data_IF_230206932996
#
_entry.id   IF_230206932996
#
_cell.length_a   1.000
_cell.length_b   1.000
_cell.length_c   1.000
_cell.angle_alpha   90.00
_cell.angle_beta   90.00
_cell.angle_gamma   90.00
#
_symmetry.space_group_name_H-M   'P 1'
#
loop_
_entity.id
_entity.type
_entity.pdbx_description
1 polymer ?
#
# COMPACT_ATOMS: atom_id res chain seq x y z
N UNK A 1 -14.02 -2.11 8.29
CA UNK A 1 -12.63 -3.03 7.85
C UNK A 1 -12.29 -3.64 8.74
N UNK A 2 -11.17 -4.49 8.97
CA UNK A 2 -10.22 -5.00 10.33
C UNK A 2 -9.32 -3.84 10.71
N UNK A 3 -9.57 -2.62 10.72
CA UNK A 3 -8.42 -1.61 10.98
C UNK A 3 -9.24 -1.51 12.56
N UNK A 4 -10.64 -1.60 12.56
CA UNK A 4 -11.70 -1.20 14.19
C UNK A 4 -11.79 -2.89 14.76
N UNK A 5 -10.89 -3.82 14.68
CA UNK A 5 -11.42 -5.06 15.12
C UNK A 5 -9.86 -5.28 16.53
N UNK A 6 -10.04 -6.26 16.92
CA UNK A 6 -9.20 -6.37 18.34
C UNK A 6 -9.09 -8.03 17.53
N UNK A 7 -7.41 -8.22 17.39
CA UNK A 7 -6.85 -8.56 17.04
C UNK A 7 -6.38 -9.38 18.69
N UNK A 8 -6.23 -10.79 18.59
CA UNK A 8 -5.57 -11.85 19.31
C UNK A 8 -4.05 -12.12 19.01
N UNK A 9 -3.30 -12.13 20.24
CA UNK A 9 -1.87 -12.46 19.67
C UNK A 9 -2.01 -14.31 19.38
N UNK A 10 -1.10 -14.34 18.38
CA UNK A 10 -1.45 -16.18 18.14
C UNK A 10 0.26 -16.84 18.26
N UNK A 11 0.91 -15.95 18.47
CA UNK A 11 2.36 -15.71 18.84
C UNK A 11 3.29 -14.87 18.64
N UNK A 12 4.57 -14.59 19.85
CA UNK A 12 5.50 -13.94 19.36
C UNK A 12 6.84 -14.03 19.99
N UNK A 13 8.05 -13.64 19.82
CA UNK A 13 9.35 -13.59 19.97
C UNK A 13 10.15 -11.88 20.22
N UNK A 14 11.60 -11.98 20.44
CA UNK A 14 11.90 -10.77 20.40
C UNK A 14 11.57 -10.01 19.18
N UNK A 15 11.94 -11.01 18.35
CA UNK A 15 11.79 -10.49 16.76
C UNK A 15 10.41 -10.21 15.77
N UNK A 16 10.07 -10.95 16.43
CA UNK A 16 8.40 -10.69 15.65
C UNK A 16 7.12 -11.13 16.52
N UNK A 17 6.21 -10.99 15.76
CA UNK A 17 4.38 -10.80 16.49
C UNK A 17 3.48 -11.57 15.09
N UNK A 18 2.74 -12.41 15.68
CA UNK A 18 1.57 -12.70 14.63
C UNK A 18 0.49 -12.58 15.30
N UNK A 19 -0.28 -11.94 14.61
CA UNK A 19 -2.13 -11.48 14.86
C UNK A 19 -2.71 -11.94 14.19
N UNK A 20 -4.13 -12.74 14.68
CA UNK A 20 -4.73 -13.03 14.62
C UNK A 20 -6.58 -12.67 14.74
N UNK A 21 -6.99 -12.64 13.57
CA UNK A 21 -8.80 -12.02 14.01
C UNK A 21 -9.48 -13.68 12.90
N UNK A 22 -10.68 -13.81 14.14
CA UNK A 22 -12.08 -14.71 13.15
C UNK A 22 -12.78 -13.67 12.86
N UNK A 23 -13.12 -13.97 11.25
CA UNK A 23 -14.29 -12.97 11.05
C UNK A 23 -15.71 -14.15 10.40
N UNK A 24 -16.26 -14.03 11.39
CA UNK A 24 -17.82 -15.01 11.26
C UNK A 24 -18.54 -14.55 10.13
N UNK A 25 -18.59 -15.92 9.56
CA UNK A 25 -20.05 -15.45 8.31
C UNK A 25 -20.75 -14.73 8.46
N UNK A 26 -20.98 -13.90 7.34
CA UNK A 26 -21.96 -12.72 6.89
C UNK A 26 -21.22 -11.18 7.90
N UNK A 27 -20.37 -11.88 8.48
CA UNK A 27 -19.38 -10.41 8.97
C UNK A 27 -18.97 -9.45 8.02
N UNK A 28 -19.79 -7.76 8.38
CA UNK A 28 -20.03 -7.26 7.05
C UNK A 28 -20.67 -7.02 5.94
N UNK A 29 -21.34 -8.52 5.78
CA UNK A 29 -21.90 -8.54 4.45
C UNK A 29 -21.17 -9.79 3.95
N UNK A 30 -19.91 -10.31 4.36
CA UNK A 30 -18.69 -11.14 3.74
C UNK A 30 -19.62 -12.55 3.92
N UNK A 31 -19.58 -13.25 2.86
CA UNK A 31 -19.85 -14.87 3.13
C UNK A 31 -18.44 -15.68 3.66
N UNK A 32 -18.56 -16.56 4.55
CA UNK A 32 -17.89 -17.51 4.97
C UNK A 32 -17.15 -16.93 6.53
N UNK A 33 -16.84 -18.27 6.78
CA UNK A 33 -16.19 -17.94 8.28
C UNK A 33 -14.58 -18.10 7.60
N UNK A 34 -13.67 -16.90 7.73
CA UNK A 34 -12.22 -16.55 7.99
C UNK A 34 -11.53 -16.03 8.96
N UNK A 35 -10.62 -17.17 8.78
CA UNK A 35 -9.53 -16.78 9.81
C UNK A 35 -8.51 -15.80 9.05
N UNK A 36 -8.00 -14.48 9.73
CA UNK A 36 -7.06 -13.90 8.94
C UNK A 36 -5.45 -13.59 9.93
N UNK A 37 -4.56 -13.62 9.34
CA UNK A 37 -3.46 -14.00 10.04
C UNK A 37 -2.42 -12.31 9.18
N UNK A 38 -1.52 -11.84 10.60
CA UNK A 38 -0.98 -10.76 9.85
C UNK A 38 0.33 -11.17 10.65
N UNK A 39 1.70 -11.16 10.50
CA UNK A 39 3.07 -11.52 10.97
C UNK A 39 3.86 -10.25 10.44
N UNK A 40 4.59 -9.31 11.79
CA UNK A 40 5.71 -8.49 11.75
C UNK A 40 6.84 -9.44 12.14
N UNK A 41 7.51 -9.31 11.43
CA UNK A 41 8.93 -9.87 11.41
C UNK A 41 10.52 -8.90 11.07
N UNK A 42 11.20 -8.80 12.41
CA UNK A 42 12.96 -8.31 11.55
C UNK A 42 13.36 -9.21 10.99
N UNK A 43 13.49 -9.41 9.40
CA UNK A 43 14.59 -10.32 9.29
C UNK A 43 16.09 -10.15 9.25
N UNK A 44 15.94 -8.61 9.37
CA UNK A 44 17.10 -7.84 10.14
C UNK A 44 17.34 -6.44 10.73
N UNK A 45 18.20 -5.89 11.02
CA UNK A 45 18.14 -4.87 12.12
C UNK A 45 17.71 -3.88 10.89
N UNK A 46 17.70 -4.05 9.94
CA UNK A 46 16.65 -2.75 9.07
C UNK A 46 16.02 -3.20 7.76
N UNK A 47 15.65 -4.42 7.82
CA UNK A 47 14.20 -4.99 7.34
C UNK A 47 13.39 -5.88 7.73
N UNK A 48 11.72 -5.30 8.04
CA UNK A 48 10.87 -5.43 8.12
C UNK A 48 10.09 -6.26 7.09
N UNK A 49 9.73 -7.70 7.64
CA UNK A 49 8.74 -7.77 6.71
C UNK A 49 7.30 -8.08 7.71
N UNK A 50 6.06 -8.05 6.57
CA UNK A 50 4.47 -8.12 7.35
C UNK A 50 3.91 -8.98 6.29
N UNK A 51 3.96 -10.62 6.62
CA UNK A 51 2.99 -11.41 6.35
C UNK A 51 1.56 -11.06 6.31
N UNK A 52 0.76 -11.56 5.51
CA UNK A 52 -0.95 -11.80 5.06
C UNK A 52 -1.30 -12.71 4.86
N UNK A 53 -1.98 -13.91 6.19
CA UNK A 53 -2.83 -14.69 5.60
C UNK A 53 -4.10 -14.93 5.73
N UNK A 54 -5.02 -15.59 5.07
CA UNK A 54 -6.21 -16.05 5.32
C UNK A 54 -7.07 -17.04 4.43
N UNK A 55 -7.61 -17.60 5.11
CA UNK A 55 -8.21 -18.77 4.37
C UNK A 55 -9.88 -18.72 5.12
N UNK A 56 -10.72 -19.73 3.83
CA UNK A 56 -11.99 -19.25 4.54
C UNK A 56 -13.17 -20.58 4.08
N UNK A 57 -13.94 -20.78 4.80
CA UNK A 57 -14.71 -21.84 4.16
C UNK A 57 -15.77 -21.86 3.19
N UNK A 58 -15.72 -20.74 2.53
CA UNK A 58 -16.45 -20.15 1.22
C UNK A 58 -15.79 -19.12 0.82
N UNK A 59 -15.78 -19.46 -0.50
CA UNK A 59 -15.59 -17.96 -1.45
C UNK A 59 -15.67 -16.92 -0.85
N UNK A 60 -15.21 -16.14 -1.07
CA UNK A 60 -14.98 -14.57 -0.21
C UNK A 60 -13.93 -13.46 -0.91
N UNK A 61 -14.30 -12.41 -0.97
CA UNK A 61 -13.19 -11.43 -1.55
C UNK A 61 -12.15 -11.43 -0.32
N UNK A 62 -11.05 -10.92 -0.26
CA UNK A 62 -10.07 -10.39 0.93
C UNK A 62 -8.95 -9.47 -0.05
N UNK A 63 -8.90 -8.47 0.71
CA UNK A 63 -7.13 -7.49 0.31
C UNK A 63 -6.82 -7.36 1.42
N UNK A 64 -6.42 -7.41 2.34
CA UNK A 64 -5.77 -7.02 3.34
C UNK A 64 -3.93 -6.11 3.06
N UNK A 65 -4.02 -4.91 3.58
CA UNK A 65 -2.83 -4.69 3.50
C UNK A 65 -2.25 -3.60 4.24
N UNK A 66 -1.41 -2.84 4.98
CA UNK A 66 -0.78 -2.27 5.89
C UNK A 66 -0.90 -0.25 5.56
N UNK A 67 -1.14 0.05 6.13
CA UNK A 67 -2.00 1.55 6.12
C UNK A 67 -0.83 2.63 7.20
N UNK A 68 0.17 2.33 6.63
CA UNK A 68 1.17 3.13 7.42
C UNK A 68 1.53 4.62 7.14
N UNK A 69 1.41 5.62 7.84
CA UNK A 69 2.20 6.48 6.87
C UNK A 69 3.30 7.37 7.39
N UNK A 70 4.19 6.77 6.41
CA UNK A 70 5.57 6.82 6.20
C UNK A 70 6.12 8.55 6.46
N UNK A 71 7.18 9.04 6.94
CA UNK A 71 7.67 10.27 7.10
C UNK A 71 9.19 10.16 7.17
N UNK A 72 10.08 9.63 6.56
CA UNK A 72 11.08 9.42 6.60
C UNK A 72 12.40 10.75 7.37
N UNK A 73 11.70 11.80 7.01
CA UNK A 73 12.21 13.20 7.89
C UNK A 73 11.94 13.25 9.33
N UNK A 74 11.04 12.40 10.34
CA UNK A 74 10.33 12.56 11.40
C UNK A 74 8.94 13.21 11.42
N UNK A 75 8.43 13.01 12.53
CA UNK A 75 6.96 13.19 12.13
C UNK A 75 6.46 14.49 12.74
N UNK A 76 7.32 15.45 12.56
CA UNK A 76 6.77 16.83 12.89
C UNK A 76 7.00 17.97 11.67
N UNK A 77 7.38 17.26 10.29
CA UNK A 77 7.86 17.44 9.14
C UNK A 77 7.17 17.34 8.15
N UNK A 78 6.69 17.87 7.01
CA UNK A 78 6.00 17.27 5.41
C UNK A 78 7.09 16.22 4.59
N UNK A 79 6.35 15.98 4.17
CA UNK A 79 6.70 14.65 3.07
C UNK A 79 7.06 15.29 1.91
N UNK A 80 6.77 16.80 1.47
CA UNK A 80 6.85 17.19 0.10
C UNK A 80 8.47 16.97 -0.26
N UNK A 81 9.16 17.22 0.67
CA UNK A 81 10.56 17.34 0.09
C UNK A 81 11.19 15.82 -0.21
N UNK A 82 10.29 15.05 0.13
CA UNK A 82 10.84 13.70 0.55
C UNK A 82 10.79 12.99 -1.60
N UNK A 83 11.60 12.17 -2.24
CA UNK A 83 11.41 11.57 -3.81
C UNK A 83 11.16 10.28 -3.56
N UNK A 84 10.36 9.73 -4.42
CA UNK A 84 9.67 8.51 -4.71
C UNK A 84 10.19 8.26 -6.11
N UNK A 85 10.79 6.96 -6.14
CA UNK A 85 10.20 5.80 -7.74
C UNK A 85 9.27 4.94 -7.62
N UNK A 86 9.22 4.51 -8.73
CA UNK A 86 8.46 3.14 -8.74
C UNK A 86 8.44 2.92 -10.41
N UNK A 87 9.28 1.85 -10.57
CA UNK A 87 9.13 1.06 -11.99
C UNK A 87 7.49 -0.09 -12.09
N UNK A 88 6.71 1.30 -12.61
CA UNK A 88 5.16 0.74 -12.84
C UNK A 88 5.12 1.95 -14.28
N UNK A 89 4.67 1.34 -15.62
CA UNK A 89 4.02 1.92 -16.38
C UNK A 89 2.33 2.04 -16.59
N UNK A 90 1.26 1.76 -15.59
CA UNK A 90 0.16 1.81 -15.78
C UNK A 90 -0.24 2.23 -14.38
N UNK A 91 -1.81 2.72 -14.30
CA UNK A 91 -2.28 3.09 -12.98
C UNK A 91 -3.64 2.16 -13.32
N UNK A 92 -4.65 2.12 -12.23
CA UNK A 92 -6.14 1.60 -12.06
C UNK A 92 -6.78 2.80 -12.37
N UNK A 93 -7.42 3.07 -13.91
CA UNK A 93 -8.70 4.48 -14.35
C UNK A 93 -9.41 4.52 -13.07
N UNK A 94 -9.90 5.91 -12.80
CA UNK A 94 -10.82 6.27 -11.71
C UNK A 94 -11.81 6.88 -12.27
N UNK A 95 -13.27 7.25 -11.77
CA UNK A 95 -14.06 7.73 -11.78
C UNK A 95 -13.90 9.21 -11.34
N UNK A 96 -14.47 9.99 -11.05
CA UNK A 96 -14.62 11.25 -10.14
C UNK A 96 -14.88 11.06 -8.81
N UNK A 97 -15.70 9.85 -8.68
CA UNK A 97 -15.59 9.46 -7.14
C UNK A 97 -14.84 8.52 -6.50
N UNK A 98 -13.27 9.01 -7.23
CA UNK A 98 -12.61 7.65 -6.73
C UNK A 98 -12.86 5.96 -6.83
N UNK A 99 -13.88 5.65 -7.46
CA UNK A 99 -14.08 4.21 -7.56
C UNK A 99 -13.74 3.94 -9.08
N UNK A 100 -12.67 2.49 -8.93
CA UNK A 100 -12.34 2.33 -10.38
C UNK A 100 -13.28 1.83 -10.90
N UNK A 101 -12.79 2.45 -12.55
CA UNK A 101 -13.75 2.00 -13.88
C UNK A 101 -13.77 0.91 -13.96
N UNK A 102 -12.54 -0.18 -13.81
CA UNK A 102 -12.15 -1.33 -14.63
C UNK A 102 -10.98 -1.16 -15.41
N UNK A 103 -10.79 -0.10 -16.16
CA UNK A 103 -9.56 0.24 -16.90
C UNK A 103 -8.08 0.62 -16.64
N UNK A 104 -7.36 0.68 -17.34
CA UNK A 104 -5.81 0.58 -17.17
C UNK A 104 -5.37 2.16 -17.79
N UNK A 105 -4.63 2.72 -17.20
CA UNK A 105 -4.08 4.46 -17.85
C UNK A 105 -2.41 4.31 -17.90
N UNK A 106 -2.14 4.28 -19.07
CA UNK A 106 -0.79 4.46 -19.04
C UNK A 106 0.19 5.95 -18.37
N UNK A 107 1.03 5.72 -17.44
CA UNK A 107 1.57 6.60 -16.98
C UNK A 107 2.79 6.95 -17.52
N UNK A 108 3.32 6.68 -18.41
CA UNK A 108 4.67 6.98 -18.98
C UNK A 108 4.46 8.37 -19.53
N UNK A 109 5.12 9.15 -19.42
CA UNK A 109 5.68 10.25 -19.66
C UNK A 109 4.67 11.49 -19.39
N UNK A 110 3.64 11.02 -18.35
CA UNK A 110 2.95 11.85 -17.57
C UNK A 110 3.78 12.11 -16.43
N UNK A 111 3.18 13.28 -16.04
CA UNK A 111 3.47 13.51 -14.31
C UNK A 111 3.08 12.71 -13.38
N UNK A 112 2.35 11.72 -13.55
CA UNK A 112 2.53 10.36 -12.66
C UNK A 112 3.26 8.86 -13.00
N UNK A 113 4.03 9.50 -14.60
CA UNK A 113 5.45 8.63 -14.24
C UNK A 113 6.18 8.33 -13.23
N UNK A 114 6.46 7.73 -12.79
CA UNK A 114 7.38 7.13 -11.24
C UNK A 114 8.70 6.40 -11.90
N UNK A 115 9.10 5.91 -12.84
CA UNK A 115 9.93 5.10 -13.43
C UNK A 115 11.22 5.82 -13.58
N UNK A 116 11.40 7.34 -12.67
CA UNK A 116 12.33 8.15 -12.36
C UNK A 116 11.81 8.81 -11.36
N UNK A 117 12.92 8.64 -10.25
CA UNK A 117 12.77 9.59 -8.96
C UNK A 117 12.19 10.88 -9.16
N UNK A 118 10.93 11.33 -8.72
CA UNK A 118 10.16 12.55 -8.19
C UNK A 118 9.90 12.89 -7.21
N UNK A 119 10.22 14.26 -7.12
CA UNK A 119 9.89 15.06 -5.58
C UNK A 119 8.48 14.76 -5.38
N UNK A 120 7.90 14.47 -4.61
CA UNK A 120 6.89 14.81 -4.00
C UNK A 120 5.47 15.89 -4.08
N UNK A 121 6.54 16.79 -3.97
CA UNK A 121 6.32 18.48 -3.55
C UNK A 121 6.06 18.39 -5.55
N UNK A 122 6.83 18.47 -6.91
CA UNK A 122 6.46 18.52 -8.14
C UNK A 122 5.39 17.59 -8.78
N UNK A 123 4.49 16.40 -8.05
CA UNK A 123 3.60 15.73 -7.63
C UNK A 123 1.99 16.24 -7.66
N UNK A 124 2.37 17.09 -6.22
CA UNK A 124 1.14 17.55 -5.80
C UNK A 124 0.62 18.71 -6.43
N UNK A 125 1.78 19.22 -6.86
CA UNK A 125 1.68 20.80 -7.17
C UNK A 125 1.75 20.92 -8.85
N UNK A 126 1.39 19.84 -9.61
CA UNK A 126 0.93 19.58 -11.13
C UNK A 126 -0.12 19.89 -11.13
N UNK A 127 0.04 20.53 -12.08
CA UNK A 127 -1.14 21.25 -13.29
C UNK A 127 -2.24 20.11 -13.93
N UNK A 128 -1.61 18.43 -13.46
CA UNK A 128 -2.37 17.63 -14.51
C UNK A 128 -4.01 17.56 -13.17
N UNK A 129 -5.31 17.41 -14.24
CA UNK A 129 -6.80 17.74 -13.62
C UNK A 129 -6.96 16.36 -12.47
N UNK A 130 -5.91 15.04 -12.70
CA UNK A 130 -6.21 13.68 -11.38
C UNK A 130 -6.13 14.36 -10.42
N UNK A 131 -4.47 14.85 -10.66
CA UNK A 131 -3.89 15.38 -9.21
C UNK A 131 -4.66 16.45 -8.56
N UNK A 132 -5.21 17.58 -9.19
CA UNK A 132 -5.50 18.51 -8.47
C UNK A 132 -7.33 17.86 -8.03
N UNK A 133 -7.91 17.24 -8.72
CA UNK A 133 -9.02 16.71 -8.35
C UNK A 133 -8.56 16.24 -6.63
N UNK A 134 -7.76 14.92 -7.03
CA UNK A 134 -7.40 14.53 -5.42
C UNK A 134 -6.31 15.43 -4.66
N UNK A 135 -6.27 16.11 -5.07
CA UNK A 135 -5.41 17.16 -4.08
C UNK A 135 -3.88 16.29 -3.77
N UNK A 136 -3.61 15.81 -4.57
CA UNK A 136 -2.14 14.49 -4.48
C UNK A 136 -2.28 13.49 -5.19
N UNK A 137 -1.79 12.52 -4.67
CA UNK A 137 -1.67 11.52 -4.90
C UNK A 137 -2.39 10.52 -4.41
N UNK A 138 -3.37 9.90 -5.16
CA UNK A 138 -4.00 9.11 -4.48
C UNK A 138 -4.65 7.75 -5.40
N UNK A 139 -3.43 6.94 -6.28
CA UNK A 139 -3.41 5.97 -7.14
C UNK A 139 -3.19 4.92 -7.02
N UNK A 140 -3.81 3.70 -7.45
CA UNK A 140 -3.24 2.27 -7.43
C UNK A 140 -2.50 2.40 -8.52
N UNK A 141 -1.21 2.14 -8.64
CA UNK A 141 0.03 1.58 -9.49
C UNK A 141 0.06 0.03 -9.61
N UNK A 142 0.07 -0.44 -10.89
CA UNK A 142 -0.15 -1.75 -11.53
C UNK A 142 1.21 -1.83 -11.72
N UNK A 143 1.50 -3.33 -10.61
CA UNK A 143 2.96 -3.94 -10.24
C UNK A 143 3.51 -4.89 -11.09
N UNK A 144 4.75 -4.56 -11.18
CA UNK A 144 5.11 -5.94 -12.37
C UNK A 144 5.81 -6.79 -11.21
N UNK A 145 6.53 -7.81 -11.98
CA UNK A 145 7.12 -8.83 -11.07
C UNK A 145 8.57 -8.56 -10.38
N UNK A 146 8.96 -7.92 -9.58
CA UNK A 146 10.12 -7.51 -8.94
C UNK A 146 10.10 -5.86 -9.04
N UNK A 147 9.13 -5.27 -9.27
CA UNK A 147 9.20 -3.98 -8.77
C UNK A 147 9.25 -3.78 -7.38
N UNK A 148 10.15 -2.29 -7.74
CA UNK A 148 10.52 -1.67 -6.02
C UNK A 148 10.07 -0.52 -5.95
N UNK A 149 9.25 0.12 -4.66
CA UNK A 149 9.06 1.30 -4.70
C UNK A 149 9.97 1.73 -3.79
N UNK A 150 10.83 2.67 -4.27
CA UNK A 150 11.97 3.86 -3.35
C UNK A 150 11.63 5.19 -2.75
N UNK A 151 11.23 5.40 -1.70
CA UNK A 151 11.27 6.42 -0.68
C UNK A 151 12.60 7.21 -0.48
N UNK A 152 12.85 8.61 -1.09
CA UNK A 152 14.50 9.41 -0.08
C UNK A 152 13.63 10.28 0.71
N UNK A 153 14.72 10.17 1.96
CA UNK A 153 14.60 11.95 2.51
C UNK A 153 15.23 12.67 1.83
N UNK A 154 14.56 14.41 2.11
CA UNK A 154 15.45 15.54 2.06
C UNK A 154 16.66 15.30 2.06
N UNK A 155 17.43 14.74 3.06
CA UNK A 155 19.02 14.77 2.97
C UNK A 155 19.45 13.73 2.25
N UNK A 156 19.11 12.61 1.65
CA UNK A 156 19.21 12.21 0.98
C UNK A 156 20.15 10.35 1.83
N UNK A 157 20.13 11.08 3.46
CA UNK A 157 20.84 10.26 4.23
C UNK A 157 20.04 8.56 4.64
N UNK A 158 18.55 8.49 4.26
CA UNK A 158 17.85 7.53 4.57
C UNK A 158 16.76 7.68 3.17
N UNK A 159 16.42 5.90 3.09
CA UNK A 159 15.88 5.06 1.52
C UNK A 159 15.33 4.43 2.83
N UNK A 160 13.59 4.36 2.38
CA UNK A 160 12.75 3.11 2.41
C UNK A 160 12.35 2.48 0.77
N UNK A 161 13.41 1.16 0.80
CA UNK A 161 12.32 0.23 -0.31
C UNK A 161 11.57 -0.78 0.21
N UNK A 162 10.52 -0.61 -0.59
CA UNK A 162 9.38 -1.57 -0.12
C UNK A 162 9.11 -2.49 -1.41
N UNK A 163 9.29 -4.02 -1.04
CA UNK A 163 8.78 -5.05 -2.03
C UNK A 163 7.82 -5.89 -1.66
N UNK A 164 7.29 -6.28 -2.59
CA UNK A 164 6.21 -7.14 -2.38
C UNK A 164 5.56 -8.37 -3.44
N UNK A 165 4.71 -9.18 -3.58
CA UNK A 165 4.16 -10.21 -4.03
C UNK A 165 2.56 -9.48 -4.69
N UNK A 166 1.81 -8.15 -4.23
CA UNK A 166 0.93 -8.14 -4.44
C UNK A 166 1.10 -7.73 -6.02
N UNK A 167 -0.21 -7.04 -6.75
CA UNK A 167 -0.32 -7.14 -7.87
C UNK A 167 -0.15 -5.57 -8.12
N UNK A 168 -0.74 -4.58 -7.10
CA UNK A 168 -0.96 -3.14 -7.30
C UNK A 168 -0.48 -2.89 -5.99
N UNK A 169 0.01 -1.16 -5.98
CA UNK A 169 0.61 -0.36 -5.11
C UNK A 169 -0.53 0.68 -4.64
N UNK A 170 -1.56 1.24 -3.73
CA UNK A 170 -1.67 2.53 -3.82
C UNK A 170 -0.93 3.56 -3.22
N UNK A 171 -0.62 4.35 -3.72
CA UNK A 171 0.30 5.55 -3.50
C UNK A 171 -0.65 6.55 -2.55
N UNK A 172 -0.24 6.77 -1.68
CA UNK A 172 -1.60 8.18 -1.58
C UNK A 172 -0.46 9.57 -0.24
N UNK A 173 -0.18 10.68 -0.48
CA UNK A 173 -0.09 11.86 -0.12
C UNK A 173 -0.56 12.18 0.92
N UNK A 174 -1.26 11.60 1.73
CA UNK A 174 -1.65 12.27 3.07
C UNK A 174 -2.59 13.66 3.09
N UNK A 175 -3.31 14.15 1.84
CA UNK A 175 -3.89 15.62 1.73
C UNK A 175 -5.03 15.32 2.42
N UNK A 176 -5.60 14.35 3.36
CA UNK A 176 -6.80 14.48 3.74
C UNK A 176 -6.20 14.23 5.04
N UNK A 177 -5.29 14.18 5.68
CA UNK A 177 -4.86 14.19 6.84
C UNK A 177 -5.34 15.37 7.90
N UNK A 178 -6.20 15.01 9.00
CA UNK A 178 -6.30 16.65 9.69
C UNK A 178 -5.78 16.49 11.35
N UNK A 179 -6.18 17.35 11.96
CA UNK A 179 -5.59 17.08 13.32
C UNK A 179 -5.90 15.60 13.96
N UNK A 180 -4.66 15.38 14.82
CA UNK A 180 -3.50 16.15 15.47
C UNK A 180 -2.49 16.18 14.00
N UNK A 181 -2.57 15.79 13.36
CA UNK A 181 -1.66 15.96 11.89
C UNK A 181 -2.02 17.07 10.91
N UNK A 182 -0.83 17.12 9.83
CA UNK A 182 -1.34 18.16 9.00
C UNK A 182 -0.95 17.15 7.70
N UNK A 183 -1.65 18.23 6.36
CA UNK A 183 -1.72 17.76 5.23
C UNK A 183 -0.22 17.08 5.03
N UNK A 184 0.05 16.44 4.06
CA UNK A 184 1.51 15.80 3.35
C UNK A 184 2.33 15.44 4.90
N UNK A 185 1.99 15.25 5.85
CA UNK A 185 2.54 14.85 7.25
C UNK A 185 3.02 13.70 6.51
N UNK A 186 2.68 12.53 6.07
CA UNK A 186 2.89 10.99 5.52
C UNK A 186 2.31 10.43 4.65
N UNK A 187 3.12 9.88 4.12
CA UNK A 187 3.26 8.99 2.60
C UNK A 187 2.54 7.57 3.39
N UNK A 188 1.34 6.99 2.17
CA UNK A 188 0.82 6.16 2.08
C UNK A 188 1.83 4.94 1.32
N UNK A 189 2.20 3.58 1.85
CA UNK A 189 2.67 2.61 0.31
C UNK A 189 1.52 1.64 1.17
N UNK A 190 0.48 1.50 0.08
CA UNK A 190 -0.11 0.30 0.56
C UNK A 190 -0.73 -0.81 -0.71
N UNK A 191 0.40 -1.76 -0.54
CA UNK A 191 0.35 -3.31 -1.55
C UNK A 191 -1.03 -3.79 -1.40
N UNK A 192 -1.94 -4.26 -2.63
CA UNK A 192 -3.44 -4.50 -2.40
C UNK A 192 -3.51 -5.00 -3.53
N UNK A 193 -4.78 -5.58 -3.82
CA UNK A 193 -5.60 -5.85 -4.74
C UNK A 193 -5.74 -4.76 -5.72
N UNK A 194 -6.26 -4.55 -7.00
CA UNK A 194 -7.04 -3.38 -7.08
C UNK A 194 -8.08 -3.05 -6.85
N UNK A 195 -8.24 -1.82 -6.41
CA UNK A 195 -9.39 -1.15 -6.12
C UNK A 195 -10.34 -2.14 -7.06
N UNK A 196 -11.89 -2.03 -6.02
CA UNK A 196 -13.03 -2.86 -6.95
C UNK A 196 -12.98 -4.25 -7.48
N UNK A 197 -11.49 -4.71 -7.77
CA UNK A 197 -11.15 -6.49 -7.70
C UNK A 197 -12.16 -6.95 -8.01
N UNK A 198 -13.29 -7.41 -7.29
CA UNK A 198 -14.62 -8.19 -6.87
C UNK A 198 -15.22 -7.97 -8.26
N UNK A 199 -15.55 -6.81 -8.85
CA UNK A 199 -16.28 -6.40 -10.07
C UNK A 199 -15.76 -6.23 -11.08
N UNK A 200 -14.70 -6.82 -11.25
CA UNK A 200 -13.43 -6.55 -12.55
C UNK A 200 -13.10 -7.74 -12.85
N UNK A 201 -13.92 -8.62 -14.11
CA UNK A 201 -13.09 -10.77 -13.90
C UNK A 201 -11.91 -10.37 -14.19
N UNK A 202 -11.07 -9.42 -15.67
CA UNK A 202 -10.02 -9.37 -15.79
C UNK A 202 -8.76 -8.63 -14.49
N UNK A 203 -9.34 -7.98 -13.47
CA UNK A 203 -8.46 -7.67 -12.94
C UNK A 203 -7.72 -9.33 -11.47
N UNK A 204 -6.30 -8.95 -11.29
CA UNK A 204 -6.37 -10.28 -10.58
C UNK A 204 -7.15 -10.53 -9.61
N UNK A 205 -7.42 -11.68 -9.34
CA UNK A 205 -8.14 -12.59 -8.54
C UNK A 205 -8.47 -12.52 -6.95
N UNK A 206 -8.61 -11.46 -6.33
CA UNK A 206 -8.83 -12.11 -4.90
C UNK A 206 -9.47 -12.71 -3.80
N UNK A 207 -10.29 -13.25 -4.56
CA UNK A 207 -11.37 -14.47 -3.67
C UNK A 207 -10.50 -15.51 -3.12
N UNK A 208 -10.41 -15.97 -1.97
CA UNK A 208 -10.69 -17.01 -1.25
C UNK A 208 -11.45 -18.26 -1.10
N UNK A 209 -11.07 -19.14 -0.84
CA UNK A 209 -11.96 -20.13 -0.30
C UNK A 209 -11.47 -21.26 -0.24
N UNK A 210 -12.27 -22.48 0.54
CA UNK A 210 -11.87 -23.96 0.48
C UNK A 210 -10.68 -24.35 0.06
N UNK A 211 -10.11 -24.55 -1.42
CA UNK A 211 -9.26 -24.67 -1.73
C UNK A 211 -7.82 -23.58 -2.43
N UNK A 212 -8.71 -22.04 -1.68
CA UNK A 212 -7.28 -20.98 -2.25
C UNK A 212 -7.15 -19.79 -0.96
N UNK A 213 -6.13 -20.15 -0.49
CA UNK A 213 -5.93 -18.99 0.58
C UNK A 213 -5.32 -17.66 0.19
N UNK A 214 -5.16 -16.65 0.83
CA UNK A 214 -4.65 -15.66 0.51
C UNK A 214 -3.12 -16.00 0.85
N UNK A 215 -1.79 -15.66 0.14
CA UNK A 215 -0.44 -15.39 1.16
C UNK A 215 0.58 -14.37 0.06
N UNK A 216 0.34 -13.92 1.04
CA UNK A 216 0.80 -12.39 0.63
C UNK A 216 1.81 -11.64 1.29
N UNK A 217 2.54 -10.22 0.80
CA UNK A 217 3.88 -9.97 1.89
C UNK A 217 4.17 -9.05 1.42
N UNK A 218 4.65 -7.32 2.38
CA UNK A 218 5.31 -6.31 2.31
C UNK A 218 6.75 -7.02 3.11
N UNK A 219 7.73 -6.19 2.48
CA UNK A 219 9.06 -6.38 3.07
C UNK A 219 9.54 -4.53 2.63
N UNK A 220 9.99 -4.24 3.97
CA UNK A 220 10.33 -2.78 3.93
C UNK A 220 11.61 -2.48 4.72
N UNK A 221 12.33 -2.01 3.55
CA UNK A 221 14.40 -2.10 3.99
C UNK A 221 14.81 -0.55 3.88
N UNK A 222 15.48 -0.89 4.98
CA UNK A 222 15.41 0.64 5.42
C UNK A 222 17.14 0.94 5.11
N UNK A 223 17.80 1.71 4.37
CA UNK A 223 18.93 1.70 3.51
C UNK A 223 19.54 3.57 4.13
N UNK A 224 20.85 3.55 4.67
CA UNK A 224 21.72 4.62 4.39
C UNK A 224 21.40 5.41 2.91
N UNK A 225 21.34 6.44 2.81
CA UNK A 225 21.74 6.80 1.25
C UNK A 225 23.11 7.18 1.72
N UNK A 226 23.87 7.37 0.29
CA UNK A 226 24.88 7.90 0.07
C UNK A 226 25.40 9.49 0.21
N UNK A 227 25.40 10.13 1.58
CA UNK A 227 25.95 11.50 1.75
C UNK A 227 27.17 11.88 0.57
N UNK A 228 26.07 12.57 0.19
CA UNK A 228 27.41 13.43 -1.29
C UNK A 228 28.47 14.68 -0.51
#
# INVERSE_FOLDING_TARGET
>A
GFDRLIWSEHSKSDSHICLEYFSKHNDQGFPGNMSARISYAWESDRTLRIDFSASSDRETPVSLTNHNYYNLNGHQSSIKNHTIQLDANEITSIHHDFTATGDFESVINSCLDLNHEKSISALINSEDPMIKHARGLDFNYVLTKGSVVSVTNELKDLILELHTNYPGIQIYTGQHLDKPFQRYQGLCLEPQFYPCSPNHPHFPDCFIGPDKILNKFIKLRFKEGDLL
#
